data_IF_339410170787
#
_entry.id   IF_339410170787
#
_cell.length_a   1.000
_cell.length_b   1.000
_cell.length_c   1.000
_cell.angle_alpha   90.00
_cell.angle_beta   90.00
_cell.angle_gamma   90.00
#
_symmetry.space_group_name_H-M   'P 1'
#
loop_
_entity.id
_entity.type
_entity.pdbx_description
1 polymer ?
#
# COMPACT_ATOMS: atom_id res chain seq x y z
N UNK A 1 12.84 -11.07 -18.36
CA UNK A 1 13.04 -9.50 -18.82
C UNK A 1 12.13 -9.41 -17.85
N UNK A 2 12.43 -8.51 -17.08
CA UNK A 2 11.16 -7.05 -16.63
C UNK A 2 11.26 -6.19 -17.14
N UNK A 3 10.14 -6.02 -17.42
CA UNK A 3 9.59 -4.10 -18.44
C UNK A 3 8.52 -3.97 -17.23
N UNK A 4 8.74 -3.73 -15.66
CA UNK A 4 7.83 -3.19 -14.96
C UNK A 4 8.07 -1.89 -15.41
N UNK A 5 7.28 -0.63 -14.92
CA UNK A 5 7.47 0.99 -15.19
C UNK A 5 8.04 0.83 -13.69
N UNK A 6 9.12 1.47 -13.37
CA UNK A 6 9.89 1.53 -11.97
C UNK A 6 9.82 3.19 -12.02
N UNK A 7 9.21 3.94 -11.14
CA UNK A 7 9.10 5.89 -10.94
C UNK A 7 9.37 5.53 -9.50
N UNK A 8 10.11 6.44 -9.44
CA UNK A 8 10.37 7.23 -8.51
C UNK A 8 9.66 8.60 -8.31
N UNK A 9 8.67 8.61 -7.19
CA UNK A 9 7.70 10.12 -7.06
C UNK A 9 7.19 10.31 -5.79
N UNK A 10 6.40 11.44 -5.08
CA UNK A 10 6.16 11.66 -4.22
C UNK A 10 4.77 10.86 -4.01
N UNK A 11 4.50 10.78 -2.46
CA UNK A 11 3.23 10.10 -2.24
C UNK A 11 2.06 10.36 -2.94
N UNK A 12 1.96 12.02 -2.98
CA UNK A 12 0.87 12.63 -3.25
C UNK A 12 0.84 12.65 -5.09
N UNK A 13 1.84 11.88 -5.61
CA UNK A 13 1.74 11.37 -6.87
C UNK A 13 1.47 9.63 -6.97
N UNK A 14 1.47 9.33 -6.45
CA UNK A 14 0.36 7.81 -6.38
C UNK A 14 -1.06 7.88 -7.12
N UNK A 15 -1.13 6.96 -7.47
CA UNK A 15 -2.87 6.64 -7.67
C UNK A 15 -3.65 7.44 -7.17
N UNK A 16 -4.94 8.12 -7.05
CA UNK A 16 -5.75 8.26 -5.97
C UNK A 16 -6.07 6.85 -5.22
N UNK A 17 -6.35 5.84 -5.80
CA UNK A 17 -7.05 4.70 -5.15
C UNK A 17 -5.81 3.88 -4.28
N UNK A 18 -4.82 4.30 -4.79
CA UNK A 18 -3.53 3.98 -4.02
C UNK A 18 -3.39 4.77 -2.50
N UNK A 19 -3.36 5.80 -3.03
CA UNK A 19 -3.68 6.83 -1.51
C UNK A 19 -4.47 6.17 -1.04
N UNK A 20 -5.53 6.13 -1.54
CA UNK A 20 -6.74 5.86 -0.49
C UNK A 20 -6.49 4.72 0.30
N UNK A 21 -6.54 3.30 -0.33
CA UNK A 21 -6.20 2.20 0.24
C UNK A 21 -4.97 2.32 1.28
N UNK A 22 -3.67 3.22 1.15
CA UNK A 22 -2.71 3.59 1.99
C UNK A 22 -3.65 3.86 3.58
N UNK A 23 -4.36 4.80 2.93
CA UNK A 23 -4.91 5.87 4.38
C UNK A 23 -5.97 4.41 5.20
N UNK A 24 -6.68 3.92 4.23
CA UNK A 24 -7.79 3.16 5.08
C UNK A 24 -6.86 1.84 5.94
N UNK A 25 -5.97 1.91 5.26
CA UNK A 25 -5.29 0.08 6.02
C UNK A 25 -4.18 1.09 7.02
N UNK A 26 -3.88 2.29 7.53
CA UNK A 26 -3.30 3.12 8.45
C UNK A 26 -4.58 3.29 9.44
N UNK A 27 -5.61 3.74 9.03
CA UNK A 27 -6.53 3.89 10.04
C UNK A 27 -7.57 2.85 10.04
N UNK A 28 -7.05 1.22 10.48
CA UNK A 28 -7.59 0.27 10.62
C UNK A 28 -7.59 0.01 12.40
N UNK A 29 -8.21 -0.59 12.63
CA UNK A 29 -9.00 -1.18 13.62
C UNK A 29 -7.69 -1.67 14.36
N UNK A 30 -7.21 -1.59 15.89
CA UNK A 30 -5.36 -2.27 16.14
C UNK A 30 -4.04 -1.85 15.43
N UNK A 31 -4.42 -0.62 14.51
CA UNK A 31 -3.24 -0.36 13.69
C UNK A 31 -2.49 0.75 14.19
N UNK A 32 -1.21 0.62 14.74
CA UNK A 32 -0.09 1.66 15.37
C UNK A 32 -0.37 2.78 14.89
N UNK A 33 -1.34 4.25 15.60
CA UNK A 33 -1.03 5.43 15.62
C UNK A 33 0.11 6.03 14.86
N UNK A 34 1.65 5.20 15.04
CA UNK A 34 2.33 6.04 14.72
C UNK A 34 3.34 5.42 13.37
N UNK A 35 2.55 4.69 12.79
CA UNK A 35 2.50 4.46 11.05
C UNK A 35 2.00 5.51 10.19
N UNK A 36 0.97 6.47 11.12
CA UNK A 36 0.42 7.15 10.09
C UNK A 36 1.48 8.38 10.30
N UNK A 37 2.04 8.60 11.20
CA UNK A 37 3.32 9.89 11.59
C UNK A 37 4.81 9.57 10.93
N UNK A 38 4.35 8.02 10.27
CA UNK A 38 5.66 8.31 9.86
C UNK A 38 6.01 8.22 8.30
N UNK A 39 4.36 8.39 7.35
CA UNK A 39 3.76 8.75 6.36
C UNK A 39 4.34 10.34 5.93
N UNK A 40 4.58 11.06 6.70
CA UNK A 40 4.89 12.65 7.25
C UNK A 40 6.36 12.46 7.14
N UNK A 41 7.09 11.50 6.77
CA UNK A 41 8.61 10.92 6.89
C UNK A 41 9.23 10.34 6.02
N UNK A 42 7.91 10.06 4.25
CA UNK A 42 8.21 9.83 2.99
C UNK A 42 9.02 10.66 2.66
N UNK A 43 9.76 10.58 1.99
CA UNK A 43 10.66 11.20 1.37
C UNK A 43 10.18 11.02 -0.23
N UNK A 44 10.16 9.81 -0.83
CA UNK A 44 9.57 9.49 -1.93
C UNK A 44 9.29 7.86 -1.62
N UNK A 45 8.61 7.56 -3.19
CA UNK A 45 7.83 6.27 -3.04
C UNK A 45 8.67 5.65 -4.11
N UNK A 46 9.12 4.31 -4.66
CA UNK A 46 9.28 3.40 -5.60
C UNK A 46 8.26 2.37 -6.13
N UNK A 47 7.62 3.59 -7.64
CA UNK A 47 6.85 2.14 -7.77
C UNK A 47 6.89 1.66 -8.88
N UNK A 48 6.57 0.37 -8.59
CA UNK A 48 6.79 -0.45 -9.98
C UNK A 48 5.49 -1.68 -10.14
N UNK A 49 5.09 -1.14 -11.12
CA UNK A 49 3.95 -1.93 -11.81
C UNK A 49 4.32 -3.13 -12.50
N UNK A 50 3.75 -4.81 -12.26
CA UNK A 50 4.22 -5.69 -12.90
C UNK A 50 2.49 -5.76 -13.14
N UNK A 51 2.46 -7.24 -14.25
CA UNK A 51 1.09 -7.94 -14.75
C UNK A 51 0.73 -8.64 -13.42
N UNK A 52 1.36 -9.21 -12.84
CA UNK A 52 0.86 -9.41 -11.07
C UNK A 52 -0.23 -8.23 -10.28
N UNK A 53 0.77 -7.34 -10.25
CA UNK A 53 0.27 -6.39 -9.18
C UNK A 53 0.94 -4.98 -9.31
N UNK A 54 1.36 -4.24 -8.12
CA UNK A 54 1.60 -3.06 -8.23
C UNK A 54 2.49 -2.81 -6.87
N UNK A 55 3.61 -2.42 -6.89
CA UNK A 55 4.42 -2.20 -5.27
C UNK A 55 4.96 -0.79 -5.24
N UNK A 56 4.81 -0.57 -4.05
CA UNK A 56 5.09 0.78 -3.53
C UNK A 56 6.10 0.39 -2.42
N UNK A 57 7.70 0.95 -2.44
CA UNK A 57 8.39 1.03 -1.80
C UNK A 57 8.66 2.42 -1.22
N UNK A 58 8.59 2.26 0.01
CA UNK A 58 8.56 3.69 0.67
C UNK A 58 10.15 4.06 1.25
N UNK A 59 10.50 4.64 0.59
CA UNK A 59 11.97 5.88 1.26
C UNK A 59 11.64 6.75 2.20
N UNK A 60 12.00 6.54 3.81
CA UNK A 60 11.90 7.41 4.65
C UNK A 60 13.55 7.97 5.00
N UNK A 61 12.83 9.49 5.38
CA UNK A 61 14.25 10.14 5.44
C UNK A 61 14.96 9.51 7.02
N UNK A 62 16.13 10.14 7.41
CA UNK A 62 16.63 9.20 8.86
C UNK A 62 15.94 9.96 10.02
N UNK A 63 14.62 11.01 9.73
CA UNK A 63 14.02 11.12 10.96
C UNK A 63 12.66 10.44 11.25
N UNK A 64 12.87 9.42 10.48
CA UNK A 64 11.60 8.77 10.63
C UNK A 64 12.19 7.28 11.98
N UNK A 65 10.80 7.24 12.74
CA UNK A 65 11.26 7.12 14.08
C UNK A 65 10.20 5.35 14.10
N UNK A 66 10.98 4.15 14.29
CA UNK A 66 10.28 2.74 14.23
C UNK A 66 9.44 2.68 15.22
N UNK A 67 8.35 1.76 15.19
CA UNK A 67 8.03 1.31 15.90
C UNK A 67 8.15 0.56 17.06
N UNK A 68 8.02 0.64 18.91
CA UNK A 68 8.68 -0.23 19.50
C UNK A 68 8.46 -1.51 19.53
N UNK A 69 9.72 -2.29 19.43
CA UNK A 69 9.89 -3.60 19.09
C UNK A 69 10.29 -4.09 18.28
N UNK A 70 11.00 -4.73 17.47
CA UNK A 70 11.12 -5.35 16.34
C UNK A 70 10.50 -5.68 15.48
N UNK A 71 9.60 -5.24 15.15
CA UNK A 71 7.93 -5.81 14.96
C UNK A 71 7.75 -5.98 12.70
N UNK A 72 7.72 -6.90 12.80
CA UNK A 72 7.72 -7.83 11.07
C UNK A 72 6.02 -7.95 11.27
N UNK A 73 5.02 -7.51 10.50
CA UNK A 73 3.73 -7.45 10.46
C UNK A 73 3.19 -7.06 8.78
N UNK A 74 2.07 -7.33 8.51
CA UNK A 74 1.39 -6.58 7.44
C UNK A 74 0.20 -6.16 7.80
N UNK A 75 -0.53 -5.19 6.98
CA UNK A 75 -1.81 -4.44 7.02
C UNK A 75 -2.76 -4.96 5.87
N UNK A 76 -3.68 -5.87 5.95
CA UNK A 76 -4.50 -6.61 5.26
C UNK A 76 -6.01 -6.26 4.72
N UNK A 77 -6.50 -7.64 4.23
CA UNK A 77 -8.47 -7.18 3.98
C UNK A 77 -9.09 -5.82 3.63
N UNK A 78 -8.05 -5.21 3.39
CA UNK A 78 -8.90 -4.37 2.59
C UNK A 78 -8.70 -4.67 0.63
N UNK A 79 -10.29 -4.41 0.12
CA UNK A 79 -10.76 -4.58 -0.88
C UNK A 79 -11.06 -3.65 -1.98
N UNK A 80 -10.86 -3.63 -2.95
CA UNK A 80 -12.00 -2.68 -3.98
C UNK A 80 -12.36 -3.18 -5.11
N UNK A 81 -14.06 -3.17 -5.01
CA UNK A 81 -14.85 -3.89 -5.88
C UNK A 81 -14.86 -2.85 -6.99
N UNK A 82 -14.75 -3.48 -8.12
CA UNK A 82 -14.84 -2.74 -9.72
C UNK A 82 -16.42 -3.21 -10.04
N UNK A 83 -17.07 -2.51 -11.14
CA UNK A 83 -18.42 -2.58 -11.51
C UNK A 83 -18.50 -4.18 -12.19
N UNK A 84 -17.20 -4.38 -13.08
CA UNK A 84 -16.63 -5.78 -13.66
C UNK A 84 -16.75 -7.23 -12.57
N UNK A 85 -16.96 -6.80 -11.30
CA UNK A 85 -16.60 -7.82 -10.43
C UNK A 85 -14.58 -8.01 -10.46
N UNK A 86 -13.92 -7.04 -10.93
CA UNK A 86 -12.91 -7.04 -10.47
C UNK A 86 -12.87 -6.87 -9.08
N UNK A 87 -11.72 -7.58 -8.33
CA UNK A 87 -11.57 -7.31 -7.22
C UNK A 87 -9.85 -7.09 -6.84
N UNK A 88 -9.71 -5.85 -6.30
CA UNK A 88 -8.14 -5.53 -5.88
C UNK A 88 -7.87 -5.72 -4.58
N UNK A 89 -6.77 -6.33 -4.11
CA UNK A 89 -6.78 -6.26 -3.06
C UNK A 89 -5.30 -5.45 -2.66
N UNK A 90 -5.10 -5.02 -1.07
CA UNK A 90 -4.47 -4.32 -0.52
C UNK A 90 -3.43 -4.69 0.59
N UNK A 91 -2.20 -4.18 0.79
CA UNK A 91 -1.67 -5.17 1.81
C UNK A 91 -0.08 -3.85 1.67
N UNK A 92 -0.39 -3.30 3.20
CA UNK A 92 0.66 -3.00 3.85
C UNK A 92 1.90 -3.81 4.59
N UNK A 93 3.18 -3.48 4.23
CA UNK A 93 3.93 -4.16 4.73
C UNK A 93 4.97 -3.46 5.98
N UNK A 94 5.23 -3.61 7.07
CA UNK A 94 5.39 -2.94 7.86
C UNK A 94 6.88 -4.30 8.47
N UNK A 95 7.96 -3.31 8.45
CA UNK A 95 9.89 -4.16 8.35
C UNK A 95 10.58 -3.37 9.74
N UNK A 96 10.80 -4.33 10.70
CA UNK A 96 11.46 -3.64 11.69
C UNK A 96 10.87 -2.55 12.04
N UNK A 97 9.50 -2.51 12.03
CA UNK A 97 8.84 -1.20 13.08
C UNK A 97 8.70 0.32 11.82
N UNK A 98 9.08 -0.04 10.79
CA UNK A 98 9.06 1.04 9.56
C UNK A 98 8.25 0.85 9.14
N UNK A 99 6.88 1.80 8.01
CA UNK A 99 6.24 1.31 6.98
C UNK A 99 7.26 0.47 5.62
N UNK A 100 6.98 0.07 4.80
CA UNK A 100 8.40 -0.36 4.02
C UNK A 100 7.68 -0.61 2.66
N UNK A 101 6.35 -1.49 2.47
CA UNK A 101 6.21 -1.69 1.35
C UNK A 101 4.58 -1.61 1.23
N UNK A 102 3.84 -0.88 0.44
CA UNK A 102 2.17 -1.33 -0.01
C UNK A 102 2.40 -2.17 -1.76
N UNK A 103 1.51 -3.33 -1.84
CA UNK A 103 0.92 -4.04 -2.72
C UNK A 103 0.06 -3.69 -3.26
N UNK A 104 -0.20 -3.92 -3.99
CA UNK A 104 -1.96 -3.97 -5.11
C UNK A 104 -1.90 -5.35 -5.75
N UNK A 105 -3.00 -6.28 -5.62
CA UNK A 105 -2.93 -7.13 -6.47
C UNK A 105 -4.41 -7.47 -6.84
N UNK A 106 -4.24 -8.37 -8.27
CA UNK A 106 -5.79 -8.88 -8.61
C UNK A 106 -6.16 -9.92 -8.58
N UNK A 107 -6.78 -10.53 -7.83
CA UNK A 107 -7.59 -12.04 -7.53
C UNK A 107 -7.71 -13.10 -8.68
N UNK A 108 -8.11 -12.30 -9.99
CA UNK A 108 -8.03 -12.42 -11.24
C UNK A 108 -6.37 -12.86 -12.20
N UNK A 109 -5.57 -13.02 -11.96
CA UNK A 109 -4.48 -13.33 -11.93
C UNK A 109 -3.82 -12.20 -13.07
N UNK A 110 -4.20 -11.48 -13.70
CA UNK A 110 -3.48 -10.38 -14.46
C UNK A 110 -4.49 -9.00 -13.75
N UNK A 111 -3.61 -8.03 -12.71
CA UNK A 111 -4.06 -6.71 -12.45
C UNK A 111 -4.72 -5.80 -13.93
N UNK A 112 -5.83 -5.52 -13.26
CA UNK A 112 -6.38 -4.54 -14.39
C UNK A 112 -6.00 -2.82 -14.22
N UNK A 113 -5.48 -2.10 -15.61
CA UNK A 113 -5.28 -0.88 -15.20
C UNK A 113 -6.40 -0.33 -14.58
N UNK A 114 -6.29 0.56 -13.36
CA UNK A 114 -7.02 1.42 -12.86
C UNK A 114 -6.49 2.72 -12.23
N UNK A 115 -6.03 3.31 -13.22
CA UNK A 115 -5.79 4.95 -13.24
C UNK A 115 -6.98 5.79 -12.95
N UNK A 116 -8.19 4.79 -13.25
CA UNK A 116 -9.94 5.80 -13.42
C UNK A 116 -10.73 4.53 -13.39
N UNK A 117 -10.91 3.81 -12.18
CA UNK A 117 -11.62 2.89 -12.12
C UNK A 117 -12.95 3.82 -11.00
N UNK A 118 -13.72 3.36 -11.07
CA UNK A 118 -14.84 3.52 -10.19
C UNK A 118 -15.35 2.05 -9.26
N UNK A 119 -15.55 2.64 -8.22
CA UNK A 119 -15.60 0.77 -7.15
C UNK A 119 -15.68 1.63 -5.70
N UNK A 120 -16.06 0.84 -5.30
CA UNK A 120 -15.74 0.64 -3.40
C UNK A 120 -14.85 0.06 -2.54
N UNK A 121 -14.48 0.61 -1.66
CA UNK A 121 -13.90 -0.31 -0.90
C UNK A 121 -14.80 -0.87 0.10
N UNK A 122 -14.17 -2.29 0.37
CA UNK A 122 -14.74 -2.94 1.18
C UNK A 122 -14.01 -3.75 2.56
N UNK A 123 -14.17 -4.53 3.55
CA UNK A 123 -13.42 -5.13 4.29
C UNK A 123 -13.07 -4.26 5.67
N UNK A 124 -12.03 -5.00 6.33
CA UNK A 124 -11.93 -4.25 7.71
C UNK A 124 -9.81 -4.63 7.55
N UNK A 125 -9.34 -3.35 8.26
CA UNK A 125 -8.03 -3.64 7.67
C UNK A 125 -7.26 -4.35 9.26
N UNK A 126 -6.79 -5.34 8.61
CA UNK A 126 -6.22 -6.23 10.20
C UNK A 126 -4.96 -6.97 9.60
N UNK A 127 -4.36 -6.57 10.94
CA UNK A 127 -2.67 -6.35 11.77
C UNK A 127 -2.74 -8.29 11.32
N UNK A 128 -1.82 -8.87 10.83
CA UNK A 128 -1.29 -9.96 11.21
C UNK A 128 0.69 -10.08 10.88
N UNK A 129 1.09 -10.47 11.91
CA UNK A 129 2.51 -11.59 11.66
C UNK A 129 3.31 -12.08 11.53
#
# INVERSE_FOLDING_TARGET
MRKGLVTMVAISQLLQLEQDAIALLLHGEGVPRELVAQTSRVESVVRDETPAGVYVDFVLTTGAIPLEGRRDFHIADLSFVTGDLKELEFILYVRRGFIACFEVYSVFDVLPSYESVFGSFSGVPTVYE
#
